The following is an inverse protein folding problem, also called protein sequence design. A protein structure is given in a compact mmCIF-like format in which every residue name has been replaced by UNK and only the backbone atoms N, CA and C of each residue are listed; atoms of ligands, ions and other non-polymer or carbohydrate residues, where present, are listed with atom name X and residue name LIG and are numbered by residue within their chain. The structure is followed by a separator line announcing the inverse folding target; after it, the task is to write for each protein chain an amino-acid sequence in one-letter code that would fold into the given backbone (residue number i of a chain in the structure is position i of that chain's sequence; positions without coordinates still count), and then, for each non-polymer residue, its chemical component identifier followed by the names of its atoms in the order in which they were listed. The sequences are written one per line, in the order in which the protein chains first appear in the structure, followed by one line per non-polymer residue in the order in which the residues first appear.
data_IF_611592220843
#
_entry.id   IF_611592220843
#
_cell.length_a   1.000
_cell.length_b   1.000
_cell.length_c   1.000
_cell.angle_alpha   90.00
_cell.angle_beta   90.00
_cell.angle_gamma   90.00
#
_symmetry.space_group_name_H-M   'P 1'
#
loop_
_entity.id
_entity.type
_entity.pdbx_description
1 polymer ?
#
# COMPACT_ATOMS: atom_id res chain seq x y z
N UNK A 1 -14.28 -5.32 21.54
CA UNK A 1 -13.74 -4.69 22.78
C UNK A 1 -12.53 -5.09 23.86
N UNK A 2 -11.61 -6.17 22.53
CA UNK A 2 -10.29 -6.02 22.75
C UNK A 2 -9.40 -4.96 22.55
N UNK A 3 -9.96 -4.33 21.87
CA UNK A 3 -9.06 -3.52 21.12
C UNK A 3 -9.75 -2.22 20.74
N UNK A 4 -9.76 -1.08 21.98
CA UNK A 4 -11.00 -0.08 21.91
C UNK A 4 -10.78 0.88 20.93
N UNK A 5 -9.73 0.87 21.04
CA UNK A 5 -8.57 2.11 19.67
C UNK A 5 -8.28 1.72 18.15
N UNK A 6 -8.46 0.29 18.12
CA UNK A 6 -8.81 -0.12 16.97
C UNK A 6 -9.99 0.02 15.91
N UNK A 7 -9.58 0.95 14.94
CA UNK A 7 -10.81 0.92 13.79
C UNK A 7 -10.42 0.42 12.84
N UNK A 8 -9.30 -0.22 12.40
CA UNK A 8 -9.30 -1.63 11.18
C UNK A 8 -9.16 -2.57 11.94
N UNK A 9 -9.25 -3.48 10.96
CA UNK A 9 -9.21 -4.71 11.02
C UNK A 9 -8.78 -5.81 9.88
N UNK A 10 -7.78 -6.80 10.06
CA UNK A 10 -7.56 -7.55 9.08
C UNK A 10 -7.42 -9.13 9.01
N UNK A 11 -7.88 -9.75 8.37
CA UNK A 11 -8.09 -11.15 8.41
C UNK A 11 -6.47 -11.75 7.95
N UNK A 12 -6.02 -12.80 8.14
CA UNK A 12 -5.08 -14.00 7.34
C UNK A 12 -5.60 -14.00 5.54
N UNK A 13 -4.94 -13.44 5.43
CA UNK A 13 -5.48 -13.79 3.25
C UNK A 13 -4.59 -14.56 3.16
N UNK A 14 -5.17 -15.91 2.54
CA UNK A 14 -4.64 -16.86 1.97
C UNK A 14 -5.15 -16.96 0.20
N UNK A 15 -4.01 -16.96 -0.24
CA UNK A 15 -3.90 -17.10 -1.96
C UNK A 15 -4.57 -18.57 -2.17
N UNK A 16 -5.78 -18.19 -3.23
CA UNK A 16 -7.38 -18.96 -3.12
C UNK A 16 -6.47 -20.39 -3.86
N UNK A 17 -5.38 -20.46 -4.72
CA UNK A 17 -5.11 -21.97 -5.57
C UNK A 17 -3.84 -22.28 -5.01
N UNK A 18 -3.23 -21.60 -4.00
CA UNK A 18 -2.09 -22.05 -3.02
C UNK A 18 -2.53 -22.07 -1.48
N UNK A 19 -3.37 -22.47 -1.10
CA UNK A 19 -3.93 -22.22 0.58
C UNK A 19 -3.21 -21.78 1.85
N UNK A 20 -1.91 -22.85 1.14
CA UNK A 20 -0.93 -22.92 1.95
C UNK A 20 0.10 -21.65 1.90
N UNK A 21 0.08 -20.51 1.17
CA UNK A 21 0.91 -19.52 0.74
C UNK A 21 0.43 -18.46 1.11
N UNK A 22 0.63 -17.48 2.34
CA UNK A 22 -0.12 -16.19 2.14
C UNK A 22 0.00 -15.07 1.04
N UNK A 23 -1.56 -14.41 0.96
CA UNK A 23 -1.38 -13.55 0.18
C UNK A 23 -1.47 -12.07 0.73
N UNK A 24 -1.60 -12.00 1.86
CA UNK A 24 -1.47 -10.84 2.86
C UNK A 24 -1.82 -10.68 3.98
N UNK A 25 -1.30 -9.89 4.83
CA UNK A 25 -1.37 -10.32 6.71
C UNK A 25 -1.83 -8.37 6.95
N UNK A 26 -1.71 -7.63 5.68
CA UNK A 26 -2.00 -6.23 5.88
C UNK A 26 -0.74 -5.86 5.65
N UNK A 27 -0.85 -4.27 5.41
CA UNK A 27 0.38 -3.29 4.49
C UNK A 27 1.38 -2.99 5.17
N UNK A 28 2.51 -3.13 4.21
CA UNK A 28 3.87 -2.46 4.62
C UNK A 28 3.65 -1.32 3.14
N UNK A 29 4.90 -0.33 4.01
CA UNK A 29 4.82 1.06 3.30
C UNK A 29 6.27 1.71 3.67
N UNK A 30 7.06 2.09 1.69
CA UNK A 30 7.92 2.18 1.59
C UNK A 30 8.16 3.78 2.14
N UNK A 31 8.95 4.74 2.17
CA UNK A 31 9.00 5.78 2.19
C UNK A 31 8.60 7.20 1.14
N UNK A 32 8.76 6.48 -0.17
CA UNK A 32 8.03 6.93 -1.05
C UNK A 32 6.53 7.18 -1.74
N UNK A 33 5.88 6.26 -0.71
CA UNK A 33 4.69 6.12 -0.72
C UNK A 33 4.17 4.50 -1.42
N UNK A 34 4.94 4.06 -1.55
CA UNK A 34 4.82 2.29 -2.12
C UNK A 34 4.31 1.64 -1.70
N UNK A 35 3.21 1.12 -1.63
CA UNK A 35 2.93 -0.43 -0.46
C UNK A 35 2.71 -1.25 -1.23
N UNK A 36 2.65 -2.57 -0.01
CA UNK A 36 2.77 -3.96 -0.48
C UNK A 36 1.86 -4.62 0.63
N UNK A 37 1.84 -6.05 0.36
CA UNK A 37 1.18 -6.88 1.20
C UNK A 37 1.99 -7.29 2.22
N UNK A 38 2.06 -7.72 3.37
CA UNK A 38 2.93 -8.11 3.99
C UNK A 38 2.78 -9.39 3.89
N UNK A 39 4.11 -10.28 4.25
CA UNK A 39 4.52 -11.89 3.93
C UNK A 39 3.85 -12.63 2.92
N UNK A 40 3.45 -11.30 1.85
CA UNK A 40 3.06 -12.29 0.24
C UNK A 40 4.17 -13.64 0.14
N UNK A 41 3.29 -14.35 -0.42
CA UNK A 41 4.23 -15.50 -1.11
C UNK A 41 4.75 -16.38 -0.16
N UNK A 42 4.60 -16.10 1.45
CA UNK A 42 5.18 -16.64 2.43
C UNK A 42 4.45 -17.84 2.56
N UNK A 43 5.14 -18.80 3.57
CA UNK A 43 4.30 -20.70 2.94
C UNK A 43 3.52 -19.89 4.89
N UNK A 44 2.07 -20.64 4.87
CA UNK A 44 1.44 -20.64 6.35
C UNK A 44 2.29 -21.92 6.87
N UNK A 45 3.24 -21.50 7.56
CA UNK A 45 3.21 -22.75 8.56
C UNK A 45 2.99 -22.12 10.28
N UNK A 46 2.37 -21.53 10.28
CA UNK A 46 1.75 -21.44 11.89
C UNK A 46 2.70 -20.12 12.13
N UNK A 47 3.61 -19.32 11.98
CA UNK A 47 4.55 -18.10 12.38
C UNK A 47 3.66 -17.04 11.97
N UNK A 48 2.23 -17.35 11.47
CA UNK A 48 1.80 -15.90 11.41
C UNK A 48 0.31 -15.91 11.68
N UNK A 49 0.42 -16.83 12.91
CA UNK A 49 -0.76 -16.91 13.94
C UNK A 49 -1.37 -15.86 14.78
N UNK A 50 0.18 -15.61 15.11
CA UNK A 50 -0.31 -14.11 16.50
C UNK A 50 -0.52 -13.08 15.89
N UNK A 51 -1.82 -12.39 16.71
CA UNK A 51 -2.94 -11.28 16.86
C UNK A 51 -1.65 -10.20 16.94
N UNK A 52 -1.71 -9.17 16.12
CA UNK A 52 -0.43 -8.07 16.54
C UNK A 52 -1.17 -6.78 15.44
N UNK A 53 -0.60 -5.51 15.45
CA UNK A 53 -0.72 -3.91 15.33
C UNK A 53 -0.39 -4.00 13.58
N UNK A 54 -1.05 -4.14 12.54
CA UNK A 54 -0.07 -3.58 11.36
C UNK A 54 -0.69 -2.40 10.71
N UNK A 55 -0.18 -1.92 9.50
CA UNK A 55 -0.45 -0.52 8.63
C UNK A 55 -2.50 -0.51 9.04
N UNK A 56 -2.43 -1.11 7.61
CA UNK A 56 -3.56 -0.82 7.01
C UNK A 56 -4.53 -2.41 6.92
N UNK A 57 -6.12 -2.53 6.80
CA UNK A 57 -5.81 -3.82 6.13
C UNK A 57 -5.92 -3.81 4.62
N UNK A 58 -5.91 -5.09 3.72
CA UNK A 58 -5.97 -5.01 2.53
C UNK A 58 -7.77 -5.04 2.19
N UNK A 59 -7.73 -4.31 0.68
CA UNK A 59 -8.97 -4.01 0.59
C UNK A 59 -9.70 -4.99 -0.23
N UNK A 60 -9.19 -6.09 -0.25
CA UNK A 60 -10.15 -7.48 -0.74
C UNK A 60 -10.85 -8.01 0.54
N UNK A 61 -10.48 -7.55 1.91
CA UNK A 61 -11.00 -8.11 3.02
C UNK A 61 -11.08 -7.25 4.22
N UNK A 62 -10.66 -6.20 4.09
CA UNK A 62 -10.49 -4.95 5.34
C UNK A 62 -11.92 -5.02 6.11
N UNK A 63 -11.93 -4.82 7.48
CA UNK A 63 -13.29 -4.63 8.71
C UNK A 63 -12.60 -3.31 8.97
N UNK A 64 -13.65 -2.33 8.83
CA UNK A 64 -13.47 -0.83 9.37
C UNK A 64 -14.26 -0.65 10.24
N UNK A 65 -14.43 0.33 11.81
CA UNK A 65 -15.58 0.62 12.37
C UNK A 65 -16.62 1.32 11.84
N UNK A 66 -17.34 1.42 12.03
CA UNK A 66 -18.89 2.47 11.32
C UNK A 66 -18.15 4.02 12.25
N UNK A 67 -17.38 4.05 13.32
CA UNK A 67 -17.26 5.05 14.04
C UNK A 67 -15.95 5.75 13.27
N UNK A 68 -15.30 4.93 13.08
CA UNK A 68 -13.76 5.45 12.01
C UNK A 68 -14.37 6.09 10.78
N UNK A 69 -15.23 5.19 9.92
CA UNK A 69 -15.69 5.62 8.62
C UNK A 69 -16.44 6.59 8.37
N UNK A 70 -17.12 7.20 9.92
CA UNK A 70 -18.46 8.19 10.43
C UNK A 70 -17.34 10.13 10.21
N UNK A 71 -16.32 9.59 10.71
CA UNK A 71 -15.58 10.69 11.13
C UNK A 71 -14.39 10.96 9.95
N UNK A 72 -13.72 10.04 9.21
CA UNK A 72 -13.07 10.39 8.19
C UNK A 72 -13.21 10.13 6.83
N UNK A 73 -14.50 9.32 6.61
CA UNK A 73 -14.80 9.01 5.56
C UNK A 73 -14.82 7.78 4.61
N UNK A 74 -15.49 7.39 3.60
CA UNK A 74 -15.43 6.19 2.88
C UNK A 74 -13.81 6.19 1.88
N UNK A 75 -13.60 5.34 1.34
CA UNK A 75 -12.78 4.87 -0.07
C UNK A 75 -12.59 6.31 -0.69
N UNK A 76 -11.63 6.37 -1.05
CA UNK A 76 -11.71 7.89 -2.56
C UNK A 76 -11.46 7.16 -3.37
N UNK A 77 -12.25 7.82 -4.31
CA UNK A 77 -13.15 7.21 -5.31
C UNK A 77 -11.62 7.77 -6.88
N UNK A 78 -10.88 8.78 -6.09
CA UNK A 78 -9.91 9.02 -6.83
C UNK A 78 -8.70 8.50 -7.30
N UNK A 79 -8.51 7.28 -6.55
CA UNK A 79 -7.98 6.00 -6.39
C UNK A 79 -8.10 5.27 -7.99
N UNK A 80 -9.62 5.25 -7.74
CA UNK A 80 -10.21 3.90 -8.34
C UNK A 80 -9.57 2.30 -8.00
N UNK A 81 -8.43 2.24 -8.11
CA UNK A 81 -7.94 0.66 -7.62
C UNK A 81 -6.30 0.78 -7.70
N UNK A 82 -6.18 -0.08 -6.57
CA UNK A 82 -4.82 0.11 -5.65
C UNK A 82 -4.31 1.33 -4.91
N UNK A 83 -4.56 1.14 -3.80
CA UNK A 83 -3.85 1.94 -2.95
C UNK A 83 -4.94 2.92 -2.24
N UNK A 84 -6.34 2.36 -2.98
CA UNK A 84 -7.51 3.20 -2.10
C UNK A 84 -7.50 3.16 -0.47
N UNK A 85 -7.31 1.37 -0.50
CA UNK A 85 -7.61 0.78 0.86
C UNK A 85 -6.08 1.44 1.97
N UNK A 86 -5.10 1.55 1.41
CA UNK A 86 -4.34 1.86 2.27
C UNK A 86 -4.23 3.81 2.67
N UNK A 87 -5.20 4.44 1.65
CA UNK A 87 -4.85 5.95 1.78
C UNK A 87 -6.21 5.71 3.17
N UNK A 88 -7.54 4.75 3.32
CA UNK A 88 -8.08 4.97 4.19
C UNK A 88 -7.68 4.36 5.24
N UNK A 89 -6.70 3.26 5.24
CA UNK A 89 -5.32 3.04 6.69
C UNK A 89 -4.87 4.13 7.32
N UNK A 90 -3.74 4.93 5.93
CA UNK A 90 -2.92 6.02 6.49
C UNK A 90 -4.16 7.21 7.06
N UNK A 91 -5.36 7.85 6.48
CA UNK A 91 -6.27 8.42 7.19
C UNK A 91 -6.68 8.20 9.29
N UNK A 92 -7.00 6.97 8.67
CA UNK A 92 -7.28 6.41 9.96
C UNK A 92 -6.45 6.10 11.11
N UNK A 93 -5.17 6.12 10.61
CA UNK A 93 -3.95 6.40 11.37
C UNK A 93 -3.99 7.61 12.13
N UNK A 94 -4.19 8.36 11.34
CA UNK A 94 -3.95 10.29 11.77
C UNK A 94 -5.05 10.78 12.73
N UNK A 95 -6.24 9.91 12.56
CA UNK A 95 -7.15 9.91 13.37
C UNK A 95 -6.89 9.21 14.83
N UNK A 96 -5.96 8.69 14.81
CA UNK A 96 -5.86 8.16 16.51
C UNK A 96 -6.16 6.12 16.24
N UNK A 97 -6.41 5.72 14.76
CA UNK A 97 -7.01 4.41 15.34
C UNK A 97 -5.94 3.59 14.85
N UNK A 98 -6.04 2.19 15.33
CA UNK A 98 -5.07 1.05 14.88
C UNK A 98 -5.68 0.08 13.79
N UNK A 99 -4.82 -0.54 13.26
CA UNK A 99 -5.57 -1.42 12.55
C UNK A 99 -5.08 -3.40 13.38
N UNK A 100 -6.05 -4.14 13.59
CA UNK A 100 -4.89 -5.35 14.16
C UNK A 100 -5.38 -6.03 13.20
N UNK A 101 -4.40 -7.33 12.84
CA UNK A 101 -4.12 -8.44 12.24
C UNK A 101 -5.28 -9.89 13.22
N UNK A 102 -6.32 -10.38 12.52
CA UNK A 102 -6.52 -11.52 13.33
C UNK A 102 -6.21 -12.57 12.58
N UNK A 103 -5.32 -12.95 12.99
CA UNK A 103 -4.91 -14.57 12.19
C UNK A 103 -6.33 -15.48 11.96
N UNK A 104 -7.05 -15.93 12.96
CA UNK A 104 -8.35 -16.48 13.30
C UNK A 104 -9.14 -16.27 12.15
N UNK A 105 -9.05 -15.53 11.89
CA UNK A 105 -10.14 -14.58 10.93
C UNK A 105 -9.46 -15.28 9.41
N UNK A 106 -10.02 -16.52 8.34
CA UNK A 106 -9.01 -16.57 6.85
C UNK A 106 -9.96 -16.60 6.31
N UNK A 107 -9.68 -15.97 4.80
CA UNK A 107 -9.93 -15.40 3.51
C UNK A 107 -9.36 -15.91 2.20
N UNK A 108 -9.88 -16.81 1.68
CA UNK A 108 -8.74 -17.03 0.36
C UNK A 108 -9.39 -15.87 -1.12
N UNK A 109 -8.11 -15.66 -1.10
CA UNK A 109 -8.36 -14.57 -2.18
C UNK A 109 -7.74 -14.93 -3.67
N UNK A 110 -8.43 -14.62 -5.04
CA UNK A 110 -7.91 -15.14 -6.19
C UNK A 110 -7.08 -13.53 -6.50
N UNK A 111 -6.07 -13.85 -6.13
CA UNK A 111 -5.33 -12.09 -6.54
C UNK A 111 -5.17 -11.84 -7.58
N UNK A 112 -5.46 -10.94 -8.25
CA UNK A 112 -5.18 -9.95 -9.12
C UNK A 112 -6.09 -10.99 -10.77
N UNK A 113 -6.99 -11.60 -10.30
CA UNK A 113 -8.28 -11.93 -11.42
C UNK A 113 -8.39 -11.82 -12.42
N UNK A 114 -8.80 -10.00 -11.98
CA UNK A 114 -9.85 -9.32 -13.15
C UNK A 114 -8.43 -8.16 -14.23
N UNK A 115 -7.19 -8.52 -13.10
CA UNK A 115 -6.63 -7.40 -14.29
C UNK A 115 -4.51 -8.03 -14.47
N UNK A 116 -5.20 -9.26 -14.22
CA UNK A 116 -3.50 -9.55 -14.19
C UNK A 116 -2.30 -9.29 -13.48
N UNK A 117 -1.33 -10.04 -13.00
CA UNK A 117 -0.50 -9.84 -11.68
C UNK A 117 0.20 -8.71 -12.55
N UNK A 118 0.58 -8.61 -13.51
CA UNK A 118 1.74 -7.67 -14.09
C UNK A 118 1.38 -6.40 -15.11
N UNK A 119 0.00 -6.53 -15.49
CA UNK A 119 -0.66 -5.22 -16.09
C UNK A 119 -0.17 -4.10 -16.54
N UNK A 120 -0.11 -3.35 -17.70
CA UNK A 120 0.23 -2.27 -17.98
C UNK A 120 -1.09 -1.50 -16.94
N UNK A 121 -2.62 -1.48 -16.86
CA UNK A 121 -3.14 -0.88 -16.34
C UNK A 121 -2.77 -0.73 -14.91
N UNK A 122 -2.38 -2.07 -14.09
CA UNK A 122 -2.16 -2.34 -12.72
C UNK A 122 -0.63 -1.64 -12.15
N UNK A 123 0.34 -1.51 -13.46
CA UNK A 123 1.56 -0.80 -12.73
C UNK A 123 1.50 0.64 -13.40
N UNK A 124 0.54 1.13 -13.99
CA UNK A 124 0.31 2.49 -14.20
C UNK A 124 -1.02 3.08 -12.81
N UNK A 125 -1.94 2.84 -12.55
CA UNK A 125 -2.41 2.79 -11.53
C UNK A 125 -1.87 2.73 -9.86
N UNK A 126 -0.47 1.85 -9.67
CA UNK A 126 0.28 1.75 -8.33
C UNK A 126 1.44 2.91 -8.40
N UNK A 127 1.45 2.96 -9.50
CA UNK A 127 2.51 4.70 -9.70
C UNK A 127 1.85 5.63 -9.64
N UNK A 128 1.01 5.62 -10.35
CA UNK A 128 -0.03 7.57 -9.93
C UNK A 128 -0.31 7.37 -8.82
N UNK A 129 -1.28 6.32 -8.29
CA UNK A 129 -1.44 6.19 -6.78
C UNK A 129 -0.61 6.52 -5.50
N UNK A 130 0.65 6.18 -5.81
CA UNK A 130 1.83 5.89 -4.86
C UNK A 130 2.29 7.41 -4.63
N UNK A 131 2.03 8.26 -5.65
CA UNK A 131 2.37 9.64 -6.01
C UNK A 131 0.86 10.32 -5.09
N UNK A 132 -0.50 10.27 -5.31
CA UNK A 132 -1.28 10.39 -4.69
C UNK A 132 -1.20 10.17 -3.15
N UNK A 133 -0.88 8.92 -2.45
CA UNK A 133 -0.95 8.29 -1.40
C UNK A 133 0.21 9.76 -0.26
N UNK A 134 1.39 9.48 -1.00
CA UNK A 134 2.31 10.56 -0.51
C UNK A 134 1.68 11.87 -0.30
N UNK A 135 1.76 12.71 -1.58
CA UNK A 135 0.92 14.06 -1.30
C UNK A 135 -0.25 14.11 -0.32
N UNK A 136 -1.23 13.11 -0.40
CA UNK A 136 -2.08 13.32 0.80
C UNK A 136 -2.09 12.92 1.78
N UNK A 137 -1.24 11.82 2.29
CA UNK A 137 -1.44 11.25 3.86
C UNK A 137 0.54 11.88 4.60
N UNK A 138 1.35 12.03 3.56
CA UNK A 138 2.49 11.98 4.37
C UNK A 138 2.99 13.64 4.81
N UNK A 139 3.33 13.38 6.05
CA UNK A 139 4.32 14.70 6.87
C UNK A 139 5.04 15.01 5.18
N UNK A 140 5.18 16.75 5.36
CA UNK A 140 6.05 16.99 4.34
C UNK A 140 7.38 17.06 4.42
N UNK A 141 7.75 17.20 5.34
CA UNK A 141 9.48 16.85 5.78
C UNK A 141 9.09 14.85 4.79
N UNK A 142 8.65 14.13 4.56
CA UNK A 142 8.71 12.79 4.23
C UNK A 142 8.53 12.96 2.58
N UNK A 143 7.57 13.89 2.33
CA UNK A 143 7.83 14.48 0.96
C UNK A 143 8.97 15.00 0.29
N UNK A 144 9.57 15.90 0.80
CA UNK A 144 10.89 16.30 0.88
C UNK A 144 12.00 15.71 0.60
N UNK A 145 11.71 14.61 0.99
CA UNK A 145 13.00 12.74 1.20
C UNK A 145 12.61 12.63 0.22
N UNK A 146 11.10 12.12 -0.04
CA UNK A 146 10.85 10.65 -0.82
C UNK A 146 11.52 11.05 -2.94
N UNK A 147 12.22 12.03 -3.06
CA UNK A 147 12.91 12.06 -4.22
C UNK A 147 14.04 11.05 -4.11
N UNK A 148 14.70 11.18 -3.58
CA UNK A 148 15.94 10.40 -2.75
C UNK A 148 15.43 8.79 -2.87
N UNK A 149 14.37 8.21 -1.94
CA UNK A 149 14.05 6.88 -1.80
C UNK A 149 12.94 6.46 -3.33
N UNK A 150 12.40 7.55 -4.29
CA UNK A 150 11.82 7.01 -5.12
C UNK A 150 13.34 6.50 -6.16
N UNK A 151 14.07 7.58 -6.42
CA UNK A 151 15.20 7.26 -7.16
C UNK A 151 16.05 6.05 -6.91
N UNK A 152 16.37 5.39 -5.51
CA UNK A 152 17.01 4.66 -4.70
C UNK A 152 16.18 3.40 -5.42
N UNK A 153 14.84 3.21 -5.29
CA UNK A 153 13.66 1.84 -5.66
C UNK A 153 13.88 2.10 -7.22
N UNK A 154 13.95 3.29 -8.06
CA UNK A 154 14.33 3.04 -9.93
C UNK A 154 15.57 2.41 -9.85
N UNK A 155 16.33 2.50 -9.65
CA UNK A 155 17.72 2.24 -9.20
C UNK A 155 17.52 0.28 -8.96
N UNK A 156 17.09 -0.25 -8.18
CA UNK A 156 16.94 -1.02 -7.71
C UNK A 156 15.66 -1.70 -8.82
N UNK A 157 15.13 -1.37 -9.22
CA UNK A 157 14.05 -2.05 -10.44
C UNK A 157 14.54 -1.90 -11.94
N UNK A 158 15.46 -0.75 -12.24
CA UNK A 158 16.66 -0.95 -13.13
C UNK A 158 17.00 -2.79 -13.17
N UNK A 159 17.92 -2.42 -11.65
CA UNK A 159 18.61 -3.85 -11.80
C UNK A 159 17.35 -5.15 -12.08
N UNK A 160 16.67 -4.87 -11.47
CA UNK A 160 15.51 -6.27 -11.81
C UNK A 160 15.08 -6.47 -12.67
N UNK A 161 14.89 -5.61 -13.84
CA UNK A 161 14.97 -5.71 -15.50
C UNK A 161 16.06 -6.08 -16.05
N UNK A 162 17.42 -6.33 -15.19
CA UNK A 162 18.56 -6.75 -15.95
C UNK A 162 18.63 -7.99 -15.63
N UNK A 163 18.55 -8.45 -14.16
CA UNK A 163 18.61 -9.99 -13.84
C UNK A 163 17.14 -10.54 -14.13
N UNK A 164 16.07 -9.89 -14.32
CA UNK A 164 14.75 -10.40 -14.78
C UNK A 164 14.16 -10.78 -13.38
N UNK A 165 14.23 -9.66 -11.91
CA UNK A 165 13.76 -10.86 -10.65
C UNK A 165 12.63 -9.62 -10.35
N UNK A 166 11.73 -9.81 -9.20
CA UNK A 166 10.66 -8.40 -8.97
C UNK A 166 9.88 -8.73 -10.27
N UNK A 167 8.61 -7.59 -9.37
CA UNK A 167 7.50 -7.02 -10.71
C UNK A 167 8.04 -6.70 -12.03
N UNK A 168 9.11 -5.91 -12.05
CA UNK A 168 9.51 -5.11 -12.91
C UNK A 168 10.34 -5.89 -13.96
N UNK A 169 10.98 -6.99 -13.40
CA UNK A 169 11.48 -7.61 -14.63
C UNK A 169 11.22 -9.10 -15.30
N UNK A 170 9.79 -9.12 -14.30
CA UNK A 170 8.25 -10.14 -14.83
C UNK A 170 7.90 -9.22 -15.78
N UNK A 171 7.47 -8.22 -15.70
CA UNK A 171 6.63 -6.70 -16.53
C UNK A 171 7.39 -6.92 -18.09
N UNK A 172 8.81 -6.65 -17.96
CA UNK A 172 9.67 -6.29 -18.61
C UNK A 172 9.52 -7.55 -19.36
N UNK A 173 9.70 -8.82 -19.20
CA UNK A 173 9.72 -10.16 -19.85
C UNK A 173 8.58 -10.46 -20.87
N UNK A 174 7.15 -9.94 -20.30
CA UNK A 174 5.99 -9.96 -20.68
C UNK A 174 5.98 -8.91 -21.68
N UNK A 175 6.04 -7.65 -21.13
CA UNK A 175 5.63 -6.60 -22.17
C UNK A 175 6.94 -6.27 -22.95
N UNK A 176 7.79 -5.13 -22.71
CA UNK A 176 9.33 -4.84 -22.34
C UNK A 176 9.70 -4.18 -21.43
N UNK A 177 10.83 -3.44 -21.45
CA UNK A 177 10.99 -2.47 -20.21
C UNK A 177 11.14 -1.41 -21.08
N UNK A 178 10.81 -0.81 -22.49
CA UNK A 178 9.99 0.25 -22.84
C UNK A 178 8.72 0.65 -22.61
N UNK A 179 7.79 -0.58 -22.48
CA UNK A 179 6.47 -0.07 -22.18
C UNK A 179 6.46 0.20 -20.92
N UNK A 180 7.77 -0.40 -20.08
CA UNK A 180 7.22 -0.02 -18.82
C UNK A 180 7.51 1.05 -18.33
N UNK A 181 8.89 1.83 -18.57
CA UNK A 181 9.01 3.26 -18.87
C UNK A 181 8.33 4.02 -19.07
N UNK A 182 7.49 3.63 -20.02
CA UNK A 182 6.30 4.65 -20.97
C UNK A 182 5.07 4.25 -20.11
N UNK A 183 4.75 3.55 -19.13
CA UNK A 183 3.75 3.20 -18.15
C UNK A 183 4.14 4.13 -17.07
N UNK A 184 5.44 4.36 -16.71
CA UNK A 184 5.66 5.05 -15.27
C UNK A 184 5.58 6.54 -15.88
N UNK A 185 6.28 7.28 -17.03
CA UNK A 185 6.05 8.43 -17.31
C UNK A 185 4.51 8.72 -17.43
N UNK A 186 3.77 7.80 -18.22
CA UNK A 186 2.48 8.25 -18.03
C UNK A 186 1.84 8.54 -16.61
N UNK A 187 1.81 7.68 -15.66
CA UNK A 187 1.61 7.81 -14.11
C UNK A 187 1.84 9.20 -13.69
N UNK A 188 3.64 9.17 -13.79
CA UNK A 188 3.64 10.66 -13.39
C UNK A 188 3.33 11.76 -13.62
N UNK A 189 2.96 11.89 -15.32
CA UNK A 189 1.65 12.50 -15.65
C UNK A 189 0.85 13.07 -15.01
N UNK A 190 0.19 11.89 -14.79
CA UNK A 190 -1.31 11.78 -14.68
C UNK A 190 -1.18 12.01 -12.71
N UNK A 191 -0.69 12.05 -12.38
CA UNK A 191 -0.51 11.68 -10.58
C UNK A 191 -0.28 13.82 -10.43
N UNK A 192 0.82 14.19 -11.49
CA UNK A 192 1.01 15.71 -11.51
C UNK A 192 -0.61 16.24 -11.41
N UNK A 193 -1.01 15.95 -12.85
CA UNK A 193 -2.56 16.53 -13.22
C UNK A 193 -3.41 16.64 -12.06
N UNK A 194 -2.98 15.35 -11.21
CA UNK A 194 -4.11 15.15 -10.41
C UNK A 194 -4.22 16.00 -8.64
N UNK A 195 -2.68 16.87 -8.53
CA UNK A 195 -2.19 17.12 -7.90
C UNK A 195 -2.78 18.23 -7.08
N UNK A 196 -3.50 19.04 -7.60
CA UNK A 196 -4.20 20.14 -7.10
C UNK A 196 -5.16 18.95 -6.34
N UNK A 197 -6.41 18.13 -7.02
CA UNK A 197 -7.63 17.92 -6.44
C UNK A 197 -6.81 17.01 -4.28
N UNK A 198 -5.64 16.69 -5.03
CA UNK A 198 -5.22 15.81 -3.87
C UNK A 198 -4.77 16.60 -3.07
N UNK A 199 -3.96 17.78 -3.17
CA UNK A 199 -3.77 18.63 -2.40
C UNK A 199 -5.06 19.26 -1.30
N UNK A 200 -6.22 19.52 -2.08
CA UNK A 200 -7.35 19.74 -1.86
C UNK A 200 -7.38 18.72 -0.46
N UNK A 201 -7.90 17.71 -0.80
CA UNK A 201 -8.48 16.49 -0.17
C UNK A 201 -7.53 16.02 1.45
N UNK A 202 -6.22 16.45 0.83
CA UNK A 202 -4.73 16.96 1.63
C UNK A 202 -5.74 17.83 3.12
N UNK A 203 -5.91 18.98 2.74
CA UNK A 203 -6.22 19.90 3.78
C UNK A 203 -7.28 19.91 4.26
N UNK A 204 -8.74 18.80 3.87
CA UNK A 204 -9.98 18.46 4.58
C UNK A 204 -9.63 17.18 5.29
N UNK A 205 -8.27 15.93 4.98
CA UNK A 205 -8.32 15.02 6.13
C UNK A 205 -7.29 16.26 7.47
N UNK A 206 -6.66 17.14 7.35
CA UNK A 206 -6.81 17.67 8.52
C UNK A 206 -7.46 18.05 9.66
N UNK A 207 -8.73 17.95 9.04
CA UNK A 207 -9.96 18.33 10.05
C UNK A 207 -10.28 17.16 10.79
N UNK A 208 -9.64 16.02 11.05
CA UNK A 208 -9.80 14.44 11.65
C UNK A 208 -8.40 13.99 12.16
N UNK A 209 -7.15 14.96 12.37
CA UNK A 209 -6.24 14.09 12.53
C UNK A 209 -5.73 14.66 14.13
N UNK A 210 -6.26 13.61 14.73
CA UNK A 210 -5.75 13.46 16.41
C UNK A 210 -4.75 13.54 17.01
N UNK A 211 -3.42 13.01 16.08
CA UNK A 211 -2.10 12.78 16.55
C UNK A 211 -0.85 13.85 15.46
N UNK A 212 0.17 13.98 16.38
CA UNK A 212 0.98 15.01 15.73
C UNK A 212 1.70 14.36 14.44
N UNK A 213 2.59 14.81 13.55
CA UNK A 213 3.30 14.36 12.55
C UNK A 213 4.43 13.56 13.28
N UNK A 214 5.42 13.87 13.83
CA UNK A 214 6.24 12.45 14.92
C UNK A 214 5.69 11.59 15.32
N UNK A 215 4.25 11.55 15.85
CA UNK A 215 4.02 10.37 16.27
C UNK A 215 3.39 9.61 14.98
N UNK A 216 2.74 9.84 14.06
CA UNK A 216 2.76 9.27 12.99
C UNK A 216 3.59 8.85 11.95
N UNK A 217 4.50 9.32 11.96
CA UNK A 217 6.24 9.04 11.25
C UNK A 217 6.60 7.78 12.36
N UNK A 218 6.59 7.39 13.55
CA UNK A 218 6.97 6.69 14.19
C UNK A 218 6.10 5.41 14.69
N UNK A 219 4.94 5.99 13.93
CA UNK A 219 3.89 4.82 13.72
C UNK A 219 4.21 3.81 12.25
N UNK A 220 3.93 4.45 11.26
CA UNK A 220 4.66 3.99 9.87
C UNK A 220 5.80 3.56 10.25
N UNK A 221 6.77 4.25 10.41
CA UNK A 221 7.95 3.49 9.98
C UNK A 221 7.91 2.05 10.87
N UNK A 222 7.28 1.57 12.08
CA UNK A 222 7.33 0.05 12.15
C UNK A 222 7.04 -0.55 11.24
N UNK A 223 5.91 -0.46 9.80
CA UNK A 223 5.86 -0.98 9.42
C UNK A 223 6.43 -0.64 7.66
N UNK A 224 7.64 -0.23 8.05
CA UNK A 224 8.45 0.52 6.77
C UNK A 224 8.83 -1.00 5.85
N UNK A 225 9.04 -0.78 4.32
CA UNK A 225 9.55 -1.33 3.41
C UNK A 225 11.23 -0.95 3.23
N UNK A 226 12.14 -1.72 3.21
CA UNK A 226 13.37 -1.45 2.21
C UNK A 226 13.16 -1.44 0.59
N UNK A 227 13.79 -0.67 0.14
CA UNK A 227 13.78 -0.44 -1.38
C UNK A 227 13.81 -1.68 -2.50
N UNK A 228 14.61 -2.81 -1.73
CA UNK A 228 14.87 -3.89 -1.91
C UNK A 228 13.58 -5.09 -2.27
N UNK A 229 13.11 -4.99 -0.69
CA UNK A 229 11.68 -5.75 -0.62
C UNK A 229 10.39 -5.12 -1.95
N UNK A 230 10.70 -3.82 -1.75
CA UNK A 230 9.80 -3.05 -3.18
C UNK A 230 10.24 -3.74 -4.75
N UNK A 231 10.99 -3.71 -4.73
CA UNK A 231 11.78 -3.99 -6.09
C UNK A 231 11.67 -5.25 -6.90
N UNK A 232 12.52 -6.22 -6.18
CA UNK A 232 13.28 -7.35 -6.18
C UNK A 232 12.51 -8.43 -5.39
N UNK A 233 11.59 -8.32 -4.36
CA UNK A 233 10.53 -9.16 -4.21
C UNK A 233 9.49 -9.49 -5.16
N UNK A 234 8.89 -10.61 -5.04
CA UNK A 234 7.48 -10.56 -5.62
C UNK A 234 6.20 -10.16 -5.37
#
# INVERSE_FOLDING_TARGET
RRHPDAGMFTPKILNYYRRDEIDNTGHLIYPDGMARGRHRLEKDDGRFDEEGEVLSPSGCAGCYSRRMLDEIGLLDDAFFAYGEDVDLGLRGRWAGYKCIYVPAAVVYHKYSATTGNYSPQKAFLAERNRLWLLFKNFPVVDILFSPFYTFLRYSLHLKGVLIGKGASGRFAREYSAGALLWVILKAEMAALRGLPGILRKRRECKGYHRIGAREFRRGIRRFALTAGEVALKD
#
